data_IF_137870294811
#
_entry.id   IF_137870294811
#
_cell.length_a   1.000
_cell.length_b   1.000
_cell.length_c   1.000
_cell.angle_alpha   90.00
_cell.angle_beta   90.00
_cell.angle_gamma   90.00
#
_symmetry.space_group_name_H-M   'P 1'
#
loop_
_entity.id
_entity.type
_entity.pdbx_description
1 polymer ?
#
# COMPACT_ATOMS: atom_id res chain seq x y z
N UNK A 1 -19.40 -13.48 -53.46
CA UNK A 1 -18.99 -13.43 -52.40
C UNK A 1 -17.83 -12.23 -51.79
N UNK A 2 -18.38 -12.15 -50.85
CA UNK A 2 -17.33 -11.36 -49.72
C UNK A 2 -15.71 -11.66 -49.82
N UNK A 3 -15.45 -11.00 -50.17
CA UNK A 3 -13.52 -11.50 -50.11
C UNK A 3 -13.35 -11.67 -48.16
N UNK A 4 -13.10 -12.69 -48.10
CA UNK A 4 -12.71 -12.83 -46.47
C UNK A 4 -11.38 -12.42 -46.68
N UNK A 5 -11.60 -11.42 -45.94
CA UNK A 5 -10.51 -10.36 -45.37
C UNK A 5 -9.31 -11.32 -44.76
N UNK A 6 -8.22 -11.50 -44.63
CA UNK A 6 -7.39 -12.32 -44.05
C UNK A 6 -7.32 -11.85 -42.41
N UNK A 7 -8.15 -13.03 -41.63
CA UNK A 7 -8.07 -12.50 -40.11
C UNK A 7 -6.48 -12.31 -39.81
N UNK A 8 -6.09 -11.41 -38.88
CA UNK A 8 -4.70 -11.12 -38.23
C UNK A 8 -4.67 -11.98 -37.09
N UNK A 9 -3.88 -13.21 -37.13
CA UNK A 9 -3.63 -14.28 -35.92
C UNK A 9 -3.15 -13.84 -34.93
N UNK A 10 -3.19 -13.43 -33.51
CA UNK A 10 -2.73 -12.74 -32.73
C UNK A 10 -2.46 -13.70 -31.00
N UNK A 11 -1.62 -13.75 -30.28
CA UNK A 11 -1.29 -14.39 -29.15
C UNK A 11 -2.21 -14.16 -28.22
N UNK A 12 -2.15 -14.74 -26.96
CA UNK A 12 -2.99 -14.36 -25.71
C UNK A 12 -2.54 -12.82 -25.04
N UNK A 13 -1.17 -12.07 -25.45
CA UNK A 13 -0.76 -11.02 -25.22
C UNK A 13 -0.08 -10.30 -26.75
N UNK A 14 0.44 -8.99 -27.07
CA UNK A 14 0.57 -8.48 -28.04
C UNK A 14 1.01 -7.20 -27.43
N UNK A 15 1.69 -6.70 -28.46
CA UNK A 15 2.33 -5.01 -28.55
C UNK A 15 1.45 -4.43 -28.98
N UNK A 16 0.47 -3.19 -28.47
CA UNK A 16 -0.60 -2.41 -29.13
C UNK A 16 0.52 -0.98 -29.49
N UNK A 17 0.30 -0.67 -30.22
CA UNK A 17 1.15 1.03 -30.70
C UNK A 17 -0.37 2.34 -31.06
N UNK A 18 -0.08 3.04 -30.27
CA UNK A 18 -1.25 4.03 -30.41
C UNK A 18 -0.24 5.97 -31.45
N UNK A 19 -0.24 5.59 -32.32
CA UNK A 19 0.67 6.84 -32.90
C UNK A 19 -0.13 8.64 -32.36
N UNK A 20 -1.39 8.32 -32.50
CA UNK A 20 -2.20 9.64 -31.87
C UNK A 20 -2.01 9.95 -30.33
N UNK A 21 -2.22 9.16 -30.40
CA UNK A 21 -1.30 9.25 -28.54
C UNK A 21 -0.20 9.51 -28.16
N UNK A 22 0.93 8.91 -28.45
CA UNK A 22 2.40 8.92 -28.64
C UNK A 22 2.79 8.29 -27.99
N UNK A 23 1.46 7.19 -28.11
CA UNK A 23 1.97 5.33 -27.23
C UNK A 23 2.88 4.58 -28.27
N UNK A 24 4.67 4.52 -28.31
CA UNK A 24 5.29 3.91 -29.42
C UNK A 24 4.94 2.07 -29.16
N UNK A 25 4.38 1.94 -27.66
CA UNK A 25 3.94 0.22 -27.69
C UNK A 25 3.72 -0.03 -25.75
N UNK A 26 2.16 -0.61 -26.20
CA UNK A 26 1.93 -0.98 -24.56
C UNK A 26 1.66 -2.11 -24.96
N UNK A 27 1.94 -3.58 -23.57
CA UNK A 27 1.79 -4.32 -23.68
C UNK A 27 0.33 -4.84 -23.52
N UNK A 28 -0.59 -5.23 -24.40
CA UNK A 28 -2.02 -5.72 -24.28
C UNK A 28 -2.09 -7.01 -23.58
N UNK A 29 -3.04 -7.29 -23.02
CA UNK A 29 -4.07 -8.67 -23.08
C UNK A 29 -4.88 -8.60 -23.81
N UNK A 30 -4.89 -9.74 -24.64
CA UNK A 30 -6.04 -10.42 -25.63
C UNK A 30 -6.76 -10.99 -24.86
N UNK A 31 -8.26 -10.24 -24.81
CA UNK A 31 -9.37 -10.76 -23.60
C UNK A 31 -10.56 -10.77 -24.43
N UNK A 32 -10.85 -11.78 -24.65
CA UNK A 32 -12.32 -11.96 -25.73
C UNK A 32 -13.33 -11.85 -24.85
N UNK A 33 -13.04 -11.98 -22.75
CA UNK A 33 -14.21 -11.56 -22.17
C UNK A 33 -14.69 -10.29 -21.96
N UNK A 34 -13.72 -9.21 -22.18
CA UNK A 34 -14.07 -7.91 -22.14
C UNK A 34 -14.35 -7.59 -23.41
N UNK A 35 -16.02 -6.53 -22.99
CA UNK A 35 -16.44 -6.01 -24.53
C UNK A 35 -15.79 -5.18 -24.89
N UNK A 36 -15.63 -4.06 -24.21
CA UNK A 36 -14.42 -2.69 -24.87
C UNK A 36 -13.04 -2.37 -24.17
N UNK A 37 -12.36 -2.31 -24.94
CA UNK A 37 -10.76 -2.22 -24.86
C UNK A 37 -10.57 -1.60 -23.25
N UNK A 38 -9.42 -1.69 -22.67
CA UNK A 38 -9.10 -0.65 -21.60
C UNK A 38 -7.65 0.15 -21.82
N UNK A 39 -7.05 0.77 -21.45
CA UNK A 39 -5.86 1.44 -21.35
C UNK A 39 -5.56 1.89 -19.17
N UNK A 40 -4.45 1.84 -19.08
CA UNK A 40 -3.86 1.94 -18.20
C UNK A 40 -4.23 3.43 -17.65
N UNK A 41 -4.53 4.36 -16.94
CA UNK A 41 -4.46 6.11 -17.05
C UNK A 41 -4.70 6.54 -15.67
N UNK A 42 -4.02 7.48 -15.24
CA UNK A 42 -3.58 8.41 -13.83
C UNK A 42 -3.44 9.82 -14.40
N UNK A 43 -3.81 10.49 -13.02
CA UNK A 43 -4.47 11.86 -13.05
C UNK A 43 -5.08 12.24 -14.22
N UNK A 44 -6.16 11.50 -14.55
CA UNK A 44 -7.12 11.65 -15.41
C UNK A 44 -7.93 12.96 -15.05
N UNK A 45 -7.84 14.06 -15.64
CA UNK A 45 -8.27 15.22 -15.87
C UNK A 45 -9.20 16.09 -17.03
N UNK A 46 -10.50 16.04 -16.78
CA UNK A 46 -11.33 16.64 -17.96
C UNK A 46 -11.29 17.72 -18.14
N UNK A 47 -10.96 18.42 -19.14
CA UNK A 47 -10.84 19.89 -19.86
C UNK A 47 -12.09 20.29 -20.97
N UNK A 48 -11.91 21.59 -21.31
CA UNK A 48 -12.42 22.01 -23.03
C UNK A 48 -11.35 22.31 -23.53
N UNK A 49 -11.43 22.37 -24.97
CA UNK A 49 -10.49 23.16 -25.71
C UNK A 49 -11.42 23.45 -26.85
N UNK A 50 -11.46 23.96 -27.33
CA UNK A 50 -12.57 25.16 -27.85
C UNK A 50 -13.98 24.63 -28.29
N UNK A 51 -14.10 24.56 -26.54
CA UNK A 51 -15.71 24.49 -26.34
C UNK A 51 -15.79 22.80 -26.37
N UNK A 52 -15.21 21.91 -27.41
CA UNK A 52 -15.61 20.58 -26.94
C UNK A 52 -14.65 20.15 -25.73
N UNK A 53 -15.52 18.76 -25.31
CA UNK A 53 -14.93 18.27 -24.33
C UNK A 53 -13.43 17.49 -24.64
N UNK A 54 -12.39 17.41 -23.54
CA UNK A 54 -11.20 16.65 -23.89
C UNK A 54 -10.97 16.21 -22.34
N UNK A 55 -9.55 15.24 -22.51
CA UNK A 55 -9.19 14.46 -21.47
C UNK A 55 -7.43 14.80 -21.50
N UNK A 56 -6.92 14.91 -20.32
CA UNK A 56 -5.27 14.61 -20.53
C UNK A 56 -5.61 13.70 -19.33
N UNK A 57 -4.34 12.55 -19.50
CA UNK A 57 -4.06 11.45 -18.77
C UNK A 57 -2.78 11.14 -18.57
N UNK A 58 -2.18 10.46 -18.04
CA UNK A 58 -0.78 10.27 -17.91
C UNK A 58 -1.10 8.54 -17.73
N UNK A 59 0.35 7.33 -19.04
CA UNK A 59 0.08 5.89 -18.14
C UNK A 59 1.91 5.78 -18.26
N UNK A 60 1.75 4.54 -17.22
CA UNK A 60 2.48 3.75 -17.58
C UNK A 60 2.56 3.00 -18.90
N UNK A 61 2.81 2.83 -19.87
CA UNK A 61 2.97 2.27 -20.69
C UNK A 61 3.86 0.59 -20.89
N UNK A 62 4.63 1.04 -19.85
CA UNK A 62 5.39 -0.53 -19.92
C UNK A 62 4.96 -1.38 -18.96
N UNK A 63 5.17 -2.60 -18.54
CA UNK A 63 4.38 -3.66 -17.83
C UNK A 63 5.43 -3.55 -16.21
N UNK A 64 5.28 -3.16 -15.26
CA UNK A 64 6.06 -2.99 -14.14
C UNK A 64 7.05 -2.19 -13.61
N UNK A 65 6.81 -1.39 -15.03
CA UNK A 65 7.53 0.07 -14.87
C UNK A 65 6.81 1.16 -14.36
N UNK A 66 7.19 2.02 -13.50
CA UNK A 66 6.52 3.44 -13.52
C UNK A 66 6.69 4.82 -13.92
N UNK A 67 8.57 4.33 -14.09
CA UNK A 67 9.25 5.99 -14.20
C UNK A 67 8.42 6.35 -15.29
N UNK A 68 8.44 5.05 -16.44
CA UNK A 68 8.05 6.01 -17.80
C UNK A 68 6.65 6.98 -17.81
N UNK A 69 6.39 7.76 -18.47
CA UNK A 69 4.72 7.73 -18.16
C UNK A 69 5.07 8.97 -19.51
N UNK A 70 3.71 8.37 -19.89
CA UNK A 70 3.56 9.51 -21.38
C UNK A 70 2.20 10.30 -21.04
N UNK A 71 2.75 11.29 -21.35
CA UNK A 71 1.39 12.41 -20.87
C UNK A 71 0.47 12.40 -22.36
N UNK A 72 -0.96 12.47 -22.27
CA UNK A 72 -1.53 11.67 -23.20
C UNK A 72 -3.37 12.87 -23.13
N UNK A 73 -3.59 13.57 -24.45
CA UNK A 73 -4.60 14.12 -24.52
C UNK A 73 -5.28 13.65 -25.61
N UNK A 74 -7.11 13.64 -25.59
CA UNK A 74 -7.98 12.93 -26.61
C UNK A 74 -9.11 13.43 -26.22
N UNK A 75 -9.91 14.20 -27.31
CA UNK A 75 -11.67 14.30 -27.41
C UNK A 75 -11.97 12.95 -26.29
N UNK A 76 -13.26 13.66 -25.88
CA UNK A 76 -14.06 12.33 -24.96
C UNK A 76 -15.58 12.06 -26.23
N UNK A 77 -15.24 10.96 -26.05
CA UNK A 77 -16.60 10.71 -27.55
C UNK A 77 -17.53 10.04 -26.42
N UNK A 78 -17.12 9.72 -25.10
CA UNK A 78 -18.40 8.97 -24.24
C UNK A 78 -18.11 9.35 -22.88
N UNK A 79 -18.42 8.79 -21.75
CA UNK A 79 -18.74 7.95 -20.22
C UNK A 79 -19.79 6.96 -20.40
N UNK A 80 -18.55 5.55 -19.96
CA UNK A 80 -19.06 4.55 -19.59
C UNK A 80 -19.28 4.12 -18.27
N UNK A 81 -20.21 3.36 -17.98
CA UNK A 81 -19.96 2.80 -16.26
C UNK A 81 -19.88 1.57 -16.86
N UNK A 82 -18.61 0.92 -16.14
CA UNK A 82 -18.34 -0.69 -16.40
C UNK A 82 -18.07 -1.24 -15.38
N UNK A 83 -18.63 -2.31 -15.23
CA UNK A 83 -18.84 -3.66 -13.94
C UNK A 83 -17.44 -3.80 -13.92
N UNK A 84 -16.50 -4.25 -12.74
CA UNK A 84 -15.56 -4.96 -12.64
C UNK A 84 -16.54 -6.36 -12.51
N UNK A 85 -15.98 -7.63 -12.84
CA UNK A 85 -16.28 -8.59 -12.60
C UNK A 85 -16.49 -8.92 -11.23
N UNK A 86 -15.74 -8.00 -10.02
CA UNK A 86 -15.76 -7.87 -8.17
C UNK A 86 -17.28 -7.38 -8.54
N UNK A 87 -18.00 -6.86 -9.15
CA UNK A 87 -19.53 -6.36 -8.82
C UNK A 87 -19.05 -4.34 -8.57
N UNK A 88 -17.83 -3.83 -8.72
CA UNK A 88 -17.95 -2.32 -8.16
C UNK A 88 -17.77 -1.99 -9.73
N UNK A 89 -18.74 -0.39 -9.47
CA UNK A 89 -18.96 -0.15 -11.19
C UNK A 89 -18.33 0.52 -11.23
N UNK A 90 -17.81 1.75 -11.77
CA UNK A 90 -16.79 2.79 -12.51
C UNK A 90 -17.36 3.24 -13.54
N UNK A 91 -17.09 4.87 -13.61
CA UNK A 91 -17.86 5.46 -14.39
C UNK A 91 -16.14 5.98 -15.18
N UNK A 92 -15.60 5.35 -16.03
CA UNK A 92 -14.88 6.00 -17.33
C UNK A 92 -14.82 6.81 -17.99
N UNK A 93 -14.42 8.03 -18.95
CA UNK A 93 -14.08 8.38 -20.17
C UNK A 93 -13.33 7.58 -21.23
N UNK A 94 -14.15 7.58 -22.37
CA UNK A 94 -14.09 6.74 -23.68
C UNK A 94 -13.07 7.52 -24.80
N UNK A 95 -12.48 7.46 -24.68
CA UNK A 95 -11.76 7.84 -25.95
C UNK A 95 -11.72 7.02 -27.39
N UNK A 96 -10.98 7.75 -28.17
CA UNK A 96 -10.82 6.83 -30.08
C UNK A 96 -10.02 7.35 -30.28
N UNK A 97 -8.93 6.03 -30.23
CA UNK A 97 -7.75 6.19 -31.43
C UNK A 97 -7.36 4.93 -32.41
N UNK A 98 -6.60 4.96 -33.21
CA UNK A 98 -6.30 4.37 -34.38
C UNK A 98 -5.01 3.11 -33.21
N UNK A 99 -5.34 2.46 -33.58
CA UNK A 99 -4.71 1.27 -32.54
C UNK A 99 -3.53 0.66 -33.85
N UNK A 100 -2.33 0.49 -33.83
CA UNK A 100 -1.33 -0.14 -34.88
C UNK A 100 -1.30 -1.70 -34.13
N UNK A 101 -1.22 -2.82 -35.18
CA UNK A 101 -1.47 -3.96 -34.31
C UNK A 101 -0.63 -4.89 -35.15
N UNK A 102 0.66 -5.38 -35.22
CA UNK A 102 1.66 -5.76 -36.45
C UNK A 102 1.79 -4.65 -37.56
N UNK A 103 0.91 -5.01 -38.83
CA UNK A 103 0.73 -4.31 -39.74
C UNK A 103 -0.03 -3.48 -40.14
N UNK A 104 -1.49 -4.15 -39.21
CA UNK A 104 -2.92 -3.38 -39.72
C UNK A 104 -3.03 -2.24 -38.46
N UNK A 105 -3.81 -1.16 -39.10
CA UNK A 105 -4.10 -0.43 -38.29
C UNK A 105 -5.83 0.04 -38.02
N UNK A 106 -6.32 0.41 -37.48
CA UNK A 106 -7.76 0.65 -37.44
C UNK A 106 -8.04 1.46 -36.24
N UNK A 107 -9.37 1.90 -36.48
CA UNK A 107 -9.39 2.48 -34.91
C UNK A 107 -10.72 2.01 -34.20
N UNK A 108 -10.08 2.17 -32.48
CA UNK A 108 -10.69 1.48 -31.60
C UNK A 108 -11.45 2.62 -30.43
N UNK A 109 -12.17 1.61 -29.86
CA UNK A 109 -12.46 2.65 -28.25
C UNK A 109 -11.78 2.21 -26.92
N UNK A 110 -10.74 3.08 -26.37
CA UNK A 110 -10.44 3.10 -25.06
C UNK A 110 -11.43 3.35 -23.82
N UNK A 111 -11.37 2.45 -22.77
CA UNK A 111 -11.45 3.13 -21.73
C UNK A 111 -10.76 3.37 -20.95
N UNK A 112 -10.22 4.26 -20.19
CA UNK A 112 -9.21 4.95 -19.53
C UNK A 112 -10.14 4.65 -17.43
N UNK A 113 -8.79 4.02 -17.18
CA UNK A 113 -8.99 3.36 -15.79
C UNK A 113 -7.72 3.08 -15.31
N UNK A 114 -7.00 3.22 -14.24
CA UNK A 114 -6.27 3.16 -13.19
C UNK A 114 -6.22 1.55 -13.20
N UNK A 115 -5.29 0.91 -13.76
CA UNK A 115 -4.84 -0.55 -13.95
C UNK A 115 -3.81 -0.67 -13.16
N UNK A 116 -3.01 0.12 -12.23
CA UNK A 116 -1.61 -0.16 -11.58
C UNK A 116 -1.39 -1.46 -10.43
N UNK A 117 -2.67 -1.86 -10.59
CA UNK A 117 -2.94 -2.91 -9.50
C UNK A 117 -3.25 -4.37 -10.38
N UNK A 118 -3.23 -3.99 -11.71
CA UNK A 118 -3.46 -5.63 -12.21
C UNK A 118 -2.66 -5.69 -13.23
N UNK A 119 -2.26 -6.96 -13.84
CA UNK A 119 -1.07 -7.39 -14.35
C UNK A 119 -0.75 -7.05 -15.61
N UNK A 120 -1.91 -6.25 -16.17
CA UNK A 120 -1.66 -5.32 -17.77
C UNK A 120 -2.49 -3.96 -17.91
N UNK A 121 -1.47 -3.02 -18.51
CA UNK A 121 -1.67 -2.17 -18.83
C UNK A 121 -3.12 -1.65 -19.68
N UNK A 122 -3.12 -2.79 -20.48
CA UNK A 122 -4.00 -2.89 -21.20
C UNK A 122 -4.63 -4.20 -21.70
N UNK A 123 -5.65 -4.11 -22.18
CA UNK A 123 -6.81 -5.10 -22.04
C UNK A 123 -7.21 -4.98 -23.68
N UNK A 124 -6.89 -5.73 -25.09
CA UNK A 124 -7.60 -5.44 -26.05
C UNK A 124 -8.93 -6.51 -26.41
N UNK A 125 -10.59 -5.50 -26.07
CA UNK A 125 -11.65 -6.13 -26.12
C UNK A 125 -11.95 -7.19 -27.29
N UNK A 126 -13.23 -7.74 -27.54
CA UNK A 126 -13.97 -7.84 -28.23
C UNK A 126 -14.34 -7.05 -29.53
N UNK A 127 -14.69 -5.44 -29.08
CA UNK A 127 -14.98 -4.95 -30.15
C UNK A 127 -14.09 -4.52 -30.88
N UNK A 128 -13.06 -4.43 -30.58
CA UNK A 128 -11.79 -3.95 -31.46
C UNK A 128 -10.95 -5.12 -31.80
N UNK A 129 -11.35 -6.49 -31.84
CA UNK A 129 -11.28 -7.83 -32.37
C UNK A 129 -11.85 -7.98 -33.59
N UNK A 130 -13.64 -7.49 -33.51
CA UNK A 130 -14.48 -8.33 -34.33
C UNK A 130 -14.73 -8.13 -35.21
N UNK A 131 -14.49 -9.07 -36.14
CA UNK A 131 -13.58 -9.48 -37.92
C UNK A 131 -12.64 -8.94 -38.14
N UNK A 132 -11.56 -9.06 -37.07
CA UNK A 132 -10.23 -8.23 -37.62
C UNK A 132 -9.04 -9.65 -37.16
N UNK A 133 -9.72 -10.37 -35.83
CA UNK A 133 -8.61 -10.73 -35.54
C UNK A 133 -9.01 -12.51 -35.12
N UNK A 134 -7.98 -13.40 -35.17
CA UNK A 134 -8.31 -14.78 -34.72
C UNK A 134 -7.23 -14.65 -33.66
N UNK A 135 -7.82 -15.31 -32.66
CA UNK A 135 -7.00 -15.55 -31.17
C UNK A 135 -6.12 -16.74 -30.81
N UNK A 136 -5.05 -17.44 -31.21
CA UNK A 136 -4.38 -18.64 -30.53
C UNK A 136 -3.48 -18.39 -29.32
N UNK A 137 -4.37 -18.81 -27.95
CA UNK A 137 -3.82 -19.11 -26.70
C UNK A 137 -2.53 -19.72 -26.55
N UNK A 138 -2.41 -20.57 -27.69
CA UNK A 138 -0.98 -21.40 -27.58
C UNK A 138 0.07 -20.44 -27.56
N UNK A 139 -0.21 -19.48 -28.32
CA UNK A 139 1.11 -18.02 -28.70
C UNK A 139 1.17 -17.11 -27.40
N UNK A 140 2.14 -16.36 -27.65
CA UNK A 140 2.37 -15.41 -27.06
C UNK A 140 3.28 -14.06 -27.60
N UNK A 141 2.82 -13.07 -27.84
CA UNK A 141 4.01 -11.79 -28.88
C UNK A 141 3.82 -12.38 -30.54
N UNK A 142 2.50 -12.97 -30.94
CA UNK A 142 3.01 -13.67 -32.37
C UNK A 142 2.78 -12.29 -33.59
N UNK A 143 2.84 -11.08 -33.35
CA UNK A 143 2.98 -10.28 -33.70
C UNK A 143 4.48 -9.76 -33.85
N UNK A 144 5.41 -9.87 -32.65
CA UNK A 144 6.72 -9.79 -32.43
C UNK A 144 7.26 -9.30 -31.25
N UNK A 145 8.28 -9.34 -30.79
CA UNK A 145 8.49 -9.11 -29.52
C UNK A 145 9.71 -7.77 -29.55
N UNK A 146 9.59 -7.21 -28.47
CA UNK A 146 10.01 -5.82 -28.15
C UNK A 146 10.89 -6.37 -27.23
N UNK A 147 12.51 -6.84 -27.51
CA UNK A 147 13.35 -6.64 -26.11
C UNK A 147 13.52 -5.64 -25.05
N UNK A 148 14.08 -5.55 -24.00
CA UNK A 148 14.23 -4.32 -23.07
C UNK A 148 14.68 -3.55 -24.31
N UNK A 149 15.71 -3.58 -24.52
CA UNK A 149 16.10 -2.46 -25.38
C UNK A 149 15.81 -1.82 -26.12
N UNK A 150 14.78 -2.48 -27.21
CA UNK A 150 13.85 -1.69 -27.74
C UNK A 150 12.50 -0.67 -27.38
N UNK A 151 12.35 -1.36 -25.65
CA UNK A 151 11.59 -0.86 -24.85
C UNK A 151 12.46 1.06 -24.24
N UNK A 152 13.46 0.76 -24.10
CA UNK A 152 14.39 1.91 -23.69
C UNK A 152 14.36 2.54 -24.42
N UNK A 153 15.22 2.37 -25.68
CA UNK A 153 14.86 3.14 -27.42
C UNK A 153 13.64 3.85 -27.87
N UNK A 154 12.54 3.05 -27.89
CA UNK A 154 11.30 3.74 -28.18
C UNK A 154 11.00 4.20 -26.78
N UNK A 155 10.83 4.56 -26.15
CA UNK A 155 10.85 5.32 -24.65
C UNK A 155 11.57 6.44 -24.57
N UNK A 156 12.78 6.54 -25.31
CA UNK A 156 14.22 7.03 -25.18
C UNK A 156 14.68 7.49 -23.62
N UNK A 157 14.94 5.87 -23.46
CA UNK A 157 15.22 6.15 -21.56
C UNK A 157 17.00 5.94 -21.92
N UNK A 158 17.27 7.11 -21.50
CA UNK A 158 18.90 7.13 -20.91
C UNK A 158 18.75 6.37 -19.44
N UNK A 159 20.07 5.40 -19.43
CA UNK A 159 20.46 5.63 -18.04
C UNK A 159 21.38 6.67 -17.89
N UNK A 160 20.67 7.67 -16.91
CA UNK A 160 21.00 8.47 -16.12
C UNK A 160 21.48 7.64 -14.96
N UNK A 161 22.75 7.62 -14.55
CA UNK A 161 23.17 7.07 -12.96
C UNK A 161 22.27 8.32 -12.27
N UNK A 162 21.86 7.75 -11.62
CA UNK A 162 20.37 8.50 -10.49
C UNK A 162 20.71 9.86 -9.97
N UNK A 163 20.22 10.91 -10.58
CA UNK A 163 20.79 12.17 -9.51
C UNK A 163 19.65 12.09 -7.88
N UNK A 164 18.60 11.04 -8.16
CA UNK A 164 18.37 11.27 -6.98
C UNK A 164 18.67 10.38 -5.31
N UNK A 165 18.40 10.27 -4.27
CA UNK A 165 18.80 9.63 -3.32
C UNK A 165 18.85 8.12 -3.68
N UNK A 166 19.85 7.60 -2.50
CA UNK A 166 20.02 6.44 -2.96
C UNK A 166 19.46 5.76 -1.63
N UNK A 167 18.10 4.96 -1.75
CA UNK A 167 17.35 4.54 -0.07
C UNK A 167 16.76 3.28 -0.68
N UNK A 168 17.16 2.64 0.88
CA UNK A 168 17.06 1.07 1.33
C UNK A 168 15.83 0.27 1.90
N UNK A 169 15.15 -0.52 1.31
CA UNK A 169 13.85 -0.55 1.90
C UNK A 169 14.34 -2.29 2.40
N UNK A 170 14.45 -2.20 4.34
CA UNK A 170 14.47 -3.04 4.93
C UNK A 170 13.27 -4.07 4.93
N UNK A 171 13.31 -5.06 5.05
CA UNK A 171 11.73 -5.45 4.44
C UNK A 171 11.97 -7.63 4.32
N UNK A 172 10.92 -7.95 4.64
CA UNK A 172 11.63 -9.75 4.57
C UNK A 172 10.62 -10.35 3.13
N UNK A 173 9.82 -9.83 2.40
CA UNK A 173 9.31 -10.58 1.51
C UNK A 173 8.88 -9.09 0.30
N UNK A 174 9.50 -9.01 -0.68
CA UNK A 174 10.08 -8.46 -1.99
C UNK A 174 8.47 -8.18 -2.03
N UNK A 175 7.56 -8.91 -2.57
CA UNK A 175 6.37 -9.36 -2.97
C UNK A 175 5.04 -8.58 -2.76
N UNK A 176 5.45 -7.97 -1.44
CA UNK A 176 4.36 -7.66 -1.06
C UNK A 176 3.76 -6.40 -1.39
N UNK A 177 2.24 -6.20 -1.32
CA UNK A 177 2.31 -5.08 -2.13
C UNK A 177 2.93 -3.81 -1.65
N UNK A 178 2.80 -3.56 -0.16
CA UNK A 178 3.40 -2.21 0.22
C UNK A 178 4.89 -2.10 -0.01
N UNK A 179 5.53 -3.42 -0.35
CA UNK A 179 7.09 -2.80 -0.36
C UNK A 179 7.09 -2.69 -1.84
N UNK A 180 6.33 -3.75 -2.71
CA UNK A 180 6.70 -3.16 -4.18
C UNK A 180 6.07 -1.97 -4.65
N UNK A 181 5.20 -1.02 -3.66
CA UNK A 181 4.39 0.12 -4.20
C UNK A 181 5.68 1.07 -3.15
N UNK A 182 6.29 0.84 -2.48
CA UNK A 182 7.04 1.87 -1.74
C UNK A 182 8.44 2.28 -2.87
N UNK A 183 8.95 0.93 -3.67
CA UNK A 183 10.06 0.44 -4.33
C UNK A 183 9.67 1.40 -5.70
N UNK A 184 8.52 1.23 -5.92
CA UNK A 184 7.90 1.67 -7.48
C UNK A 184 7.68 3.52 -7.30
N UNK A 185 7.24 3.74 -5.89
CA UNK A 185 6.97 5.41 -5.69
C UNK A 185 8.19 5.73 -5.37
N UNK A 186 9.36 5.55 -5.08
CA UNK A 186 10.56 5.59 -4.55
C UNK A 186 11.50 5.93 -6.31
N UNK A 187 11.52 4.97 -6.82
CA UNK A 187 11.73 4.73 -8.79
C UNK A 187 11.58 5.56 -9.28
N UNK A 188 9.70 6.14 -9.54
CA UNK A 188 9.40 6.90 -9.95
C UNK A 188 9.65 8.35 -9.61
N UNK A 189 10.08 8.56 -8.45
CA UNK A 189 10.90 10.31 -7.77
C UNK A 189 11.75 9.94 -8.21
N UNK A 190 12.27 9.56 -9.10
CA UNK A 190 13.86 9.67 -9.34
C UNK A 190 14.99 8.87 -8.39
N UNK A 191 14.69 8.11 -7.15
CA UNK A 191 15.97 7.66 -6.54
C UNK A 191 16.51 6.09 -6.72
N UNK A 192 17.42 5.96 -6.34
CA UNK A 192 17.80 4.59 -6.23
C UNK A 192 17.16 3.78 -5.35
N UNK A 193 16.52 2.63 -5.37
CA UNK A 193 15.88 1.90 -4.63
C UNK A 193 16.58 0.66 -4.37
N UNK A 194 16.91 0.13 -3.22
CA UNK A 194 17.30 -1.55 -2.99
C UNK A 194 17.13 -1.63 -1.93
N UNK A 195 16.20 -3.18 -2.42
CA UNK A 195 15.72 -4.13 -1.24
C UNK A 195 16.85 -5.03 -0.74
N UNK A 196 16.43 -4.64 0.98
CA UNK A 196 17.52 -5.66 1.68
C UNK A 196 16.68 -6.59 2.42
N UNK A 197 16.38 -7.88 1.95
CA UNK A 197 15.89 -8.54 2.96
C UNK A 197 16.90 -8.73 4.63
N UNK A 198 15.98 -8.44 5.39
CA UNK A 198 16.71 -8.68 6.82
C UNK A 198 17.49 -9.65 7.07
N UNK A 199 16.95 -11.33 6.71
CA UNK A 199 17.98 -11.95 6.84
C UNK A 199 19.13 -12.46 6.34
N UNK A 200 19.20 -11.41 5.18
CA UNK A 200 20.66 -11.52 4.22
C UNK A 200 21.55 -10.32 4.84
N UNK A 201 21.27 -9.48 5.65
CA UNK A 201 21.67 -8.11 6.30
C UNK A 201 22.67 -8.96 7.38
N UNK A 202 23.56 -8.54 8.01
CA UNK A 202 24.79 -8.59 9.26
C UNK A 202 25.45 -7.55 9.30
N UNK A 203 26.12 -7.54 10.35
CA UNK A 203 26.78 -6.32 10.87
C UNK A 203 28.00 -6.38 11.34
N UNK A 204 29.12 -5.26 11.22
CA UNK A 204 30.03 -5.28 12.09
C UNK A 204 29.89 -4.36 13.64
N UNK A 205 29.87 -4.80 14.63
CA UNK A 205 29.58 -3.77 15.29
C UNK A 205 31.24 -2.90 16.07
N UNK A 206 31.38 -1.90 15.58
CA UNK A 206 33.05 -1.23 15.77
C UNK A 206 32.26 0.38 16.23
N UNK A 207 33.67 1.12 17.08
CA UNK A 207 33.35 2.38 17.36
C UNK A 207 33.72 3.21 16.17
N UNK A 208 34.49 2.63 15.49
CA UNK A 208 35.35 4.01 14.20
C UNK A 208 34.49 3.51 13.11
N UNK A 209 34.40 2.25 12.59
CA UNK A 209 34.40 1.49 11.48
C UNK A 209 32.76 0.81 11.33
N UNK A 210 31.52 1.26 11.95
CA UNK A 210 30.40 0.69 12.10
C UNK A 210 29.69 -0.23 10.41
N UNK A 211 29.89 -1.26 9.99
CA UNK A 211 29.26 -1.90 8.68
C UNK A 211 28.03 -2.58 9.42
N UNK A 212 27.08 -2.10 7.98
CA UNK A 212 26.25 -3.37 7.52
C UNK A 212 26.44 -3.67 6.43
N UNK A 213 26.91 -5.12 6.22
CA UNK A 213 26.94 -6.43 5.05
C UNK A 213 25.65 -6.79 4.25
N UNK A 214 25.60 -7.02 3.18
CA UNK A 214 24.54 -7.94 2.72
C UNK A 214 25.04 -9.15 2.16
N UNK A 215 24.54 -10.54 1.91
CA UNK A 215 24.43 -11.06 1.25
C UNK A 215 25.96 -11.42 0.39
N UNK A 216 26.92 -12.25 -0.23
CA UNK A 216 28.36 -12.18 -0.86
C UNK A 216 28.86 -11.00 -0.41
N UNK A 217 29.01 -10.55 1.24
CA UNK A 217 30.75 -9.54 1.22
C UNK A 217 29.99 -8.18 1.14
N UNK A 218 28.88 -7.77 0.37
CA UNK A 218 28.91 -6.26 0.37
C UNK A 218 28.56 -5.82 1.53
N UNK A 219 29.57 -4.54 1.42
CA UNK A 219 29.03 -3.30 2.13
C UNK A 219 28.15 -2.45 2.23
N UNK A 220 27.51 -1.98 2.47
CA UNK A 220 26.01 -1.34 2.58
C UNK A 220 26.18 0.14 3.30
N UNK A 221 26.94 0.78 2.57
CA UNK A 221 27.21 2.24 3.76
C UNK A 221 26.92 3.59 2.73
N UNK A 222 26.65 2.92 1.47
CA UNK A 222 26.42 4.54 0.34
C UNK A 222 24.93 4.94 0.10
N UNK A 223 23.86 4.55 1.60
CA UNK A 223 22.40 4.82 1.38
C UNK A 223 22.05 6.31 2.22
N UNK A 224 21.60 6.91 1.49
CA UNK A 224 21.19 8.58 2.10
C UNK A 224 20.30 8.39 2.88
N UNK A 225 18.66 7.26 3.12
CA UNK A 225 18.23 6.54 3.81
C UNK A 225 17.92 5.52 3.81
N UNK A 226 17.19 4.59 4.61
CA UNK A 226 16.84 3.35 5.09
C UNK A 226 14.94 3.33 5.47
N UNK A 227 14.10 2.54 4.65
CA UNK A 227 12.94 2.41 5.06
C UNK A 227 12.51 0.85 5.81
N UNK A 228 12.44 0.95 6.96
CA UNK A 228 12.07 -0.16 7.69
C UNK A 228 11.34 -0.84 7.53
N UNK A 229 10.91 -1.56 7.16
CA UNK A 229 9.10 -2.54 7.02
C UNK A 229 9.61 -3.61 7.63
N UNK A 230 9.61 -3.96 9.08
CA UNK A 230 9.82 -4.69 9.98
C UNK A 230 8.49 -5.57 10.83
N UNK A 231 8.61 -6.75 10.31
CA UNK A 231 7.41 -7.27 11.03
C UNK A 231 7.61 -7.80 12.11
N UNK A 232 6.91 -8.38 12.96
CA UNK A 232 6.91 -8.28 14.19
C UNK A 232 7.89 -9.54 14.54
N UNK A 233 7.52 -10.52 14.26
CA UNK A 233 8.26 -11.49 14.70
C UNK A 233 10.14 -10.90 14.14
N UNK A 234 9.97 -10.50 13.58
CA UNK A 234 11.68 -9.97 13.16
C UNK A 234 11.99 -8.63 13.75
N UNK A 235 11.56 -8.24 14.87
CA UNK A 235 11.34 -6.81 15.77
C UNK A 235 12.36 -6.53 16.10
N UNK A 236 13.46 -8.03 17.10
CA UNK A 236 14.39 -7.54 17.58
C UNK A 236 15.79 -7.53 16.69
N UNK A 237 15.96 -8.38 15.32
CA UNK A 237 17.35 -8.48 14.92
C UNK A 237 16.98 -7.20 13.47
N UNK A 238 15.26 -6.74 13.18
CA UNK A 238 15.55 -5.82 12.27
C UNK A 238 15.44 -4.34 12.82
N UNK A 239 15.59 -4.22 14.31
CA UNK A 239 15.47 -2.84 15.06
C UNK A 239 17.39 -2.78 15.24
N UNK A 240 17.67 -3.99 15.72
CA UNK A 240 19.51 -4.30 15.35
C UNK A 240 20.08 -3.51 13.65
N UNK A 241 19.44 -3.90 13.03
CA UNK A 241 19.87 -3.35 11.84
C UNK A 241 19.47 -2.16 11.42
N UNK A 242 18.34 -1.69 11.73
CA UNK A 242 17.75 -0.10 11.80
C UNK A 242 18.83 0.53 12.75
N UNK A 243 18.75 0.36 13.88
CA UNK A 243 20.43 1.41 14.96
C UNK A 243 21.48 1.04 14.19
N UNK A 244 22.11 -0.04 13.52
CA UNK A 244 23.67 0.34 12.80
C UNK A 244 23.45 0.97 11.62
N UNK A 245 22.61 1.20 10.53
CA UNK A 245 21.88 2.21 9.91
C UNK A 245 21.80 3.63 10.06
N UNK A 246 21.82 4.17 11.61
CA UNK A 246 21.36 5.10 11.85
C UNK A 246 22.91 5.56 12.73
N UNK A 247 23.47 4.77 13.34
CA UNK A 247 24.68 5.07 14.12
C UNK A 247 25.55 5.06 12.66
N UNK A 248 25.60 4.64 11.62
CA UNK A 248 26.28 5.09 10.20
C UNK A 248 25.92 6.56 9.35
N UNK A 249 24.67 7.38 9.80
CA UNK A 249 24.43 8.72 9.70
C UNK A 249 22.63 8.25 8.64
N UNK A 250 23.08 7.28 8.15
CA UNK A 250 21.64 7.11 7.57
C UNK A 250 20.59 7.07 8.32
N UNK A 251 19.54 8.44 7.05
CA UNK A 251 18.17 8.87 7.70
C UNK A 251 17.18 7.15 7.59
N UNK A 252 16.59 7.43 8.74
CA UNK A 252 15.98 6.38 8.93
C UNK A 252 14.50 6.15 9.13
N UNK A 253 13.28 5.74 8.25
CA UNK A 253 11.86 6.10 8.33
C UNK A 253 10.98 5.21 8.65
N UNK A 254 10.48 4.71 9.68
CA UNK A 254 10.87 5.57 11.00
C UNK A 254 12.15 5.00 12.19
N UNK A 255 12.57 5.82 12.98
CA UNK A 255 13.71 5.45 13.87
C UNK A 255 13.73 3.86 14.52
N UNK A 256 14.61 3.41 14.35
CA UNK A 256 14.71 1.72 15.64
C UNK A 256 13.73 2.11 16.60
N UNK A 257 14.20 3.55 17.33
CA UNK A 257 13.14 3.78 18.92
C UNK A 257 12.00 3.81 18.11
N UNK A 258 11.17 4.81 17.96
CA UNK A 258 10.14 4.70 17.73
C UNK A 258 9.33 3.62 17.04
N UNK A 259 9.85 2.38 16.09
CA UNK A 259 9.44 0.99 16.13
C UNK A 259 9.51 0.11 17.19
N UNK A 260 10.35 0.08 17.84
CA UNK A 260 10.57 -0.56 18.72
C UNK A 260 9.74 -0.37 20.15
N UNK A 261 9.51 1.06 20.51
CA UNK A 261 8.66 1.58 21.64
C UNK A 261 6.98 1.34 20.79
N UNK A 262 6.45 1.54 19.78
CA UNK A 262 5.02 1.25 19.42
C UNK A 262 5.43 -0.62 19.27
N UNK A 263 5.68 -1.15 19.19
CA UNK A 263 5.94 -2.81 19.37
C UNK A 263 5.31 -3.33 20.47
N UNK A 264 5.91 -2.43 21.86
CA UNK A 264 5.83 -2.41 23.06
C UNK A 264 4.45 -2.50 23.39
N UNK A 265 3.43 -3.10 23.31
CA UNK A 265 2.05 -2.60 23.61
C UNK A 265 1.50 -1.77 24.76
N UNK A 266 2.40 -2.28 26.28
CA UNK A 266 2.12 -1.74 27.26
C UNK A 266 3.08 -0.65 27.14
N UNK A 267 4.09 -0.25 27.18
CA UNK A 267 4.69 0.68 26.89
C UNK A 267 4.37 2.20 26.20
N UNK A 268 3.71 1.55 25.08
CA UNK A 268 3.13 2.53 23.94
C UNK A 268 1.78 2.75 24.43
N UNK A 269 0.46 2.17 25.28
CA UNK A 269 -0.53 3.10 25.73
C UNK A 269 0.18 3.65 26.98
N UNK A 270 1.02 3.44 27.85
CA UNK A 270 1.47 3.88 28.92
C UNK A 270 1.32 5.43 28.32
N UNK A 271 2.72 5.42 27.51
CA UNK A 271 3.11 6.44 26.62
C UNK A 271 2.10 7.92 26.32
N UNK A 272 0.64 7.04 25.57
CA UNK A 272 0.12 7.84 24.92
C UNK A 272 -0.95 8.01 25.92
N UNK A 273 -0.78 7.64 27.12
CA UNK A 273 -1.96 8.45 28.49
C UNK A 273 -0.86 9.10 28.77
N UNK A 274 0.16 9.59 28.91
CA UNK A 274 0.81 10.22 29.88
C UNK A 274 1.25 11.50 28.83
N UNK A 275 0.74 11.17 27.58
CA UNK A 275 0.94 12.31 26.44
C UNK A 275 -0.94 12.93 26.68
N UNK A 276 -1.38 12.68 27.82
CA UNK A 276 -3.24 13.32 27.55
C UNK A 276 -4.22 12.63 26.64
N UNK A 277 -3.56 11.45 25.66
CA UNK A 277 -4.64 10.90 24.76
C UNK A 277 -5.96 9.67 25.18
N UNK A 278 -7.09 9.61 25.36
CA UNK A 278 -7.77 9.21 25.65
C UNK A 278 -8.14 7.76 25.00
N UNK A 279 -7.55 6.97 26.24
CA UNK A 279 -8.22 5.20 25.54
C UNK A 279 -8.58 4.59 26.24
N UNK A 280 -9.28 3.33 25.41
CA UNK A 280 -10.16 2.36 26.64
C UNK A 280 -9.75 2.01 27.25
N UNK A 281 -10.48 2.09 28.80
CA UNK A 281 -10.12 1.41 30.12
C UNK A 281 -9.02 0.16 29.82
N UNK A 282 -7.77 -0.02 30.17
CA UNK A 282 -7.04 -1.19 30.47
C UNK A 282 -6.62 -1.26 31.63
N UNK A 283 -6.62 -2.76 31.86
CA UNK A 283 -5.72 -3.21 33.29
C UNK A 283 -4.57 -3.97 32.31
N UNK A 284 -3.48 -4.31 33.26
CA UNK A 284 -2.60 -4.93 32.25
C UNK A 284 -2.04 -5.76 33.98
N UNK A 285 -1.80 -7.34 33.48
CA UNK A 285 -1.44 -7.92 34.64
C UNK A 285 -0.66 -9.44 33.73
N UNK A 286 0.53 -9.55 34.90
CA UNK A 286 1.53 -10.44 34.36
C UNK A 286 1.43 -11.55 35.46
N UNK A 287 0.86 -12.41 34.92
CA UNK A 287 0.24 -13.39 35.88
C UNK A 287 -0.67 -12.98 37.55
N UNK A 288 -2.03 -12.53 37.02
CA UNK A 288 -2.53 -12.19 38.13
C UNK A 288 -3.04 -13.13 39.01
N UNK A 289 -2.54 -13.41 40.59
CA UNK A 289 -3.52 -13.91 41.24
C UNK A 289 -5.18 -13.99 41.64
N UNK A 290 -5.21 -13.09 40.96
CA UNK A 290 -6.73 -12.51 41.27
C UNK A 290 -7.73 -11.87 39.76
N UNK A 291 -8.01 -12.86 39.51
CA UNK A 291 -8.56 -12.81 38.03
C UNK A 291 -10.21 -11.76 38.11
N UNK A 292 -10.52 -11.66 39.19
CA UNK A 292 -11.69 -11.02 38.98
C UNK A 292 -11.40 -9.31 39.35
N UNK A 293 -10.09 -9.30 40.13
CA UNK A 293 -10.18 -8.06 40.74
C UNK A 293 -9.31 -7.66 38.97
N UNK A 294 -9.20 -7.90 38.23
CA UNK A 294 -8.51 -7.44 37.02
C UNK A 294 -10.23 -7.30 35.71
N UNK A 295 -11.10 -7.85 36.05
CA UNK A 295 -12.11 -7.95 35.22
C UNK A 295 -12.58 -6.71 35.94
N UNK A 296 -12.97 -6.56 37.37
CA UNK A 296 -13.46 -5.44 37.74
C UNK A 296 -12.66 -4.30 37.41
N UNK A 297 -11.33 -4.31 37.52
CA UNK A 297 -10.87 -3.23 36.93
C UNK A 297 -11.26 -2.58 35.86
N UNK A 298 -11.40 -3.24 34.94
CA UNK A 298 -11.91 -2.66 33.27
C UNK A 298 -13.46 -2.24 33.55
N UNK A 299 -14.08 -2.51 34.32
CA UNK A 299 -15.34 -2.48 34.42
C UNK A 299 -16.17 -3.57 34.18
N UNK A 300 -16.07 -4.67 34.32
CA UNK A 300 -16.68 -5.93 34.03
C UNK A 300 -16.81 -6.40 32.47
N UNK A 301 -17.41 -7.94 32.46
CA UNK A 301 -17.70 -8.30 31.16
C UNK A 301 -19.12 -7.35 30.23
N UNK A 302 -18.84 -6.91 28.56
CA UNK A 302 -18.69 -8.03 27.81
C UNK A 302 -16.71 -6.57 27.71
N UNK A 303 -15.97 -7.72 28.06
CA UNK A 303 -14.44 -7.28 27.81
C UNK A 303 -13.30 -7.67 26.90
N UNK A 304 -12.12 -7.05 26.38
CA UNK A 304 -11.58 -7.72 25.59
C UNK A 304 -10.06 -8.34 26.46
N UNK A 305 -9.98 -9.91 26.08
CA UNK A 305 -8.38 -10.40 26.57
C UNK A 305 -7.34 -10.20 24.88
N UNK A 306 -6.14 -9.15 25.47
CA UNK A 306 -5.19 -9.02 24.20
C UNK A 306 -3.87 -9.73 25.14
N UNK A 307 -3.10 -10.86 23.99
CA UNK A 307 -2.01 -11.31 24.36
C UNK A 307 -1.36 -9.97 23.75
N UNK A 308 0.23 -10.03 24.91
CA UNK A 308 0.94 -8.87 24.32
C UNK A 308 2.21 -9.57 22.92
N UNK A 309 2.04 -10.79 23.46
CA UNK A 309 3.28 -12.12 22.54
C UNK A 309 1.91 -12.41 20.93
N UNK A 310 2.22 -11.84 20.41
CA UNK A 310 1.79 -12.00 18.75
C UNK A 310 1.86 -11.32 17.78
N UNK A 311 1.30 -11.76 16.63
CA UNK A 311 1.02 -10.64 15.53
C UNK A 311 -0.36 -10.65 14.87
N UNK A 312 -1.26 -10.09 13.90
CA UNK A 312 -2.55 -9.92 12.95
C UNK A 312 -3.20 -10.66 14.02
N UNK A 313 -3.90 -9.93 15.51
CA UNK A 313 -5.17 -10.29 15.78
C UNK A 313 -5.01 -11.89 16.43
N UNK A 314 -4.15 -12.73 16.39
CA UNK A 314 -4.09 -13.70 16.80
C UNK A 314 -3.96 -13.55 18.64
N UNK A 315 -4.80 -14.41 19.69
CA UNK A 315 -4.81 -13.70 20.77
C UNK A 315 -5.21 -11.85 21.01
N UNK A 316 -6.26 -11.93 20.39
CA UNK A 316 -6.99 -10.96 20.68
C UNK A 316 -8.62 -11.60 20.77
N UNK A 317 -9.41 -11.50 22.07
CA UNK A 317 -10.56 -12.20 22.65
C UNK A 317 -11.60 -11.57 23.17
N UNK A 318 -12.94 -11.44 22.27
CA UNK A 318 -14.02 -11.05 22.96
C UNK A 318 -14.71 -12.15 24.22
N UNK A 319 -14.46 -11.25 25.86
CA UNK A 319 -15.32 -12.41 26.61
C UNK A 319 -16.44 -11.72 26.63
N UNK A 320 -17.43 -12.24 26.82
CA UNK A 320 -19.15 -11.68 26.27
C UNK A 320 -19.49 -11.68 28.36
N UNK A 321 -19.07 -12.72 28.89
CA UNK A 321 -19.39 -12.80 30.43
C UNK A 321 -18.19 -12.66 31.49
N UNK A 322 -18.72 -12.68 32.69
CA UNK A 322 -16.99 -12.79 33.49
C UNK A 322 -16.61 -14.10 33.80
N UNK A 323 -17.37 -15.41 33.86
CA UNK A 323 -16.78 -16.68 33.32
C UNK A 323 -16.37 -16.92 32.32
N UNK A 324 -16.70 -16.47 31.21
CA UNK A 324 -15.70 -16.38 30.08
C UNK A 324 -14.24 -15.74 30.03
N UNK A 325 -14.51 -14.59 30.40
CA UNK A 325 -13.26 -13.32 30.72
C UNK A 325 -12.40 -14.40 31.44
N UNK A 326 -12.85 -14.60 32.95
CA UNK A 326 -12.29 -15.87 33.87
C UNK A 326 -11.25 -17.29 32.86
N UNK A 327 -12.13 -17.57 32.35
CA UNK A 327 -11.57 -19.10 31.82
C UNK A 327 -10.40 -18.38 30.68
N UNK A 328 -10.54 -17.56 29.62
CA UNK A 328 -9.58 -17.30 28.92
C UNK A 328 -8.25 -16.48 29.41
N UNK A 329 -8.61 -16.12 30.82
CA UNK A 329 -7.54 -15.05 31.30
C UNK A 329 -6.55 -16.55 32.02
N UNK A 330 -7.46 -17.38 32.67
CA UNK A 330 -6.47 -18.59 33.33
C UNK A 330 -5.76 -19.30 32.11
N UNK A 331 -6.72 -19.68 31.32
CA UNK A 331 -5.85 -20.33 30.09
C UNK A 331 -4.34 -20.02 29.55
N UNK A 332 -4.26 -18.23 30.13
CA UNK A 332 -3.14 -17.62 29.11
C UNK A 332 -1.92 -17.29 30.67
N UNK A 333 -2.58 -17.71 31.80
CA UNK A 333 -2.02 -17.56 32.76
C UNK A 333 -1.34 -18.98 32.33
N UNK A 334 -1.74 -20.25 32.23
CA UNK A 334 -0.79 -21.37 32.55
C UNK A 334 0.15 -21.63 31.46
N UNK A 335 0.10 -20.69 30.42
CA UNK A 335 0.96 -20.59 29.32
C UNK A 335 2.11 -19.37 29.80
N UNK A 336 1.93 -18.98 31.03
CA UNK A 336 3.13 -17.46 31.36
C UNK A 336 2.53 -16.31 30.44
N UNK A 337 1.40 -16.43 29.87
CA UNK A 337 1.44 -15.06 28.68
C UNK A 337 1.30 -13.82 29.40
N UNK A 338 1.96 -12.64 28.93
CA UNK A 338 1.69 -11.89 29.46
C UNK A 338 0.48 -11.09 28.56
N UNK A 339 -1.37 -10.60 29.58
CA UNK A 339 -1.81 -10.44 28.95
C UNK A 339 -2.28 -8.86 29.52
N UNK A 340 -3.42 -8.20 28.63
CA UNK A 340 -3.84 -7.03 28.65
C UNK A 340 -5.59 -7.36 28.68
N UNK A 341 -6.19 -6.67 29.50
CA UNK A 341 -7.59 -6.52 29.48
C UNK A 341 -8.17 -5.19 29.75
N UNK A 342 -8.69 -5.45 28.61
CA UNK A 342 -9.81 -3.89 28.25
C UNK A 342 -10.89 -3.79 28.03
N UNK A 343 -11.95 -2.75 28.65
CA UNK A 343 -12.86 -2.73 28.13
C UNK A 343 -13.62 -2.55 26.53
N UNK A 344 -14.70 -3.42 26.16
CA UNK A 344 -15.58 -3.40 24.89
C UNK A 344 -16.00 -2.36 24.79
N UNK A 345 -15.98 -1.84 23.07
CA UNK A 345 -16.76 -0.41 23.32
C UNK A 345 -17.59 -1.18 22.14
N UNK A 346 -18.88 -1.69 22.90
CA UNK A 346 -20.22 -2.36 22.16
C UNK A 346 -20.82 -0.86 21.11
N UNK A 347 -20.57 -0.02 21.32
CA UNK A 347 -21.51 0.90 20.75
C UNK A 347 -20.97 1.49 19.46
N UNK A 348 -19.48 0.85 19.18
CA UNK A 348 -18.29 1.35 18.19
C UNK A 348 -19.18 0.22 17.01
N UNK A 349 -19.91 -0.69 17.13
CA UNK A 349 -20.55 -1.94 16.42
C UNK A 349 -19.46 -2.41 15.26
N UNK A 350 -18.29 -3.14 15.77
CA UNK A 350 -17.26 -3.58 15.25
C UNK A 350 -16.70 -2.80 14.09
N UNK A 351 -16.74 -1.47 14.06
CA UNK A 351 -16.37 -0.71 13.48
C UNK A 351 -15.00 0.13 14.13
N UNK A 352 -14.05 0.66 13.76
CA UNK A 352 -12.90 1.32 13.74
C UNK A 352 -12.51 2.34 12.23
N UNK A 353 -11.65 3.27 13.15
CA UNK A 353 -11.72 4.34 12.27
C UNK A 353 -9.97 4.20 12.16
N UNK A 354 -8.99 3.87 11.15
CA UNK A 354 -7.59 4.15 10.49
C UNK A 354 -7.44 5.02 9.59
N UNK A 355 -6.31 6.23 10.63
CA UNK A 355 -5.70 7.41 10.20
C UNK A 355 -4.39 6.70 10.00
N UNK A 356 -4.39 7.49 8.86
CA UNK A 356 -3.25 7.22 8.06
C UNK A 356 -1.77 8.72 8.04
N UNK A 357 -0.79 8.73 9.45
CA UNK A 357 -0.32 10.17 9.46
C UNK A 357 1.37 9.80 8.28
N UNK A 358 1.41 10.90 7.89
CA UNK A 358 2.33 11.34 7.67
C UNK A 358 3.17 12.89 7.93
N UNK A 359 4.86 12.77 8.73
CA UNK A 359 4.78 14.42 8.58
C UNK A 359 3.52 15.20 9.57
N UNK A 360 3.16 14.61 10.68
CA UNK A 360 2.57 15.24 11.59
C UNK A 360 0.93 15.39 11.12
N UNK A 361 0.37 14.92 9.59
CA UNK A 361 -0.56 15.10 9.10
C UNK A 361 -1.12 13.93 8.90
N UNK A 362 -2.64 14.11 9.09
CA UNK A 362 -3.54 12.64 8.42
C UNK A 362 -3.62 13.05 6.82
N UNK A 363 -3.03 12.20 6.23
CA UNK A 363 -3.17 11.93 4.82
C UNK A 363 -4.16 11.35 3.83
N UNK A 364 -4.84 10.27 5.04
CA UNK A 364 -6.07 9.30 4.46
C UNK A 364 -6.25 8.47 5.76
N UNK A 365 -7.50 8.34 5.50
CA UNK A 365 -8.87 7.94 6.50
C UNK A 365 -9.51 6.41 6.02
N UNK A 366 -9.54 5.17 6.68
CA UNK A 366 -10.58 4.55 6.01
C UNK A 366 -11.07 4.03 7.92
N UNK A 367 -12.25 3.68 7.07
CA UNK A 367 -13.14 3.06 8.29
C UNK A 367 -13.26 1.67 8.02
N UNK A 368 -13.14 0.73 8.89
CA UNK A 368 -12.88 -0.81 8.83
C UNK A 368 -14.09 -1.16 9.63
N UNK A 369 -14.81 -2.23 8.41
CA UNK A 369 -15.99 -3.35 9.48
C UNK A 369 -15.80 -4.46 9.40
N UNK A 370 -16.10 -4.67 10.75
CA UNK A 370 -15.45 -6.51 10.96
C UNK A 370 -16.82 -7.18 10.04
N UNK A 371 -16.54 -8.31 9.92
CA UNK A 371 -17.54 -9.09 8.82
C UNK A 371 -18.48 -9.84 9.60
N UNK A 372 -19.61 -9.98 9.62
CA UNK A 372 -20.91 -11.14 10.74
C UNK A 372 -20.47 -11.82 11.30
N UNK A 373 -20.40 -11.72 12.87
CA UNK A 373 -20.00 -12.46 13.76
C UNK A 373 -18.39 -11.95 14.45
N UNK A 374 -17.80 -11.44 13.72
CA UNK A 374 -16.84 -10.96 14.17
C UNK A 374 -16.76 -9.31 14.60
N UNK A 375 -16.08 -9.07 15.73
CA UNK A 375 -15.61 -7.92 16.70
C UNK A 375 -14.77 -7.21 15.89
N UNK A 376 -13.47 -7.88 15.49
CA UNK A 376 -12.81 -6.68 14.94
C UNK A 376 -12.18 -6.99 13.31
N UNK A 377 -12.13 -5.49 13.21
CA UNK A 377 -12.06 -4.93 11.95
C UNK A 377 -11.44 -4.91 10.35
N UNK A 378 -10.49 -5.68 11.36
CA UNK A 378 -8.93 -6.03 10.88
C UNK A 378 -9.17 -6.71 9.02
N UNK A 379 -8.91 -5.75 8.20
CA UNK A 379 -8.72 -6.39 6.97
C UNK A 379 -8.46 -8.06 6.72
N UNK A 380 -7.46 -8.47 6.72
CA UNK A 380 -7.27 -9.74 6.89
C UNK A 380 -8.22 -10.78 7.37
N UNK A 381 -8.90 -10.35 8.37
CA UNK A 381 -9.93 -11.13 8.61
C UNK A 381 -11.08 -11.30 7.81
N UNK A 382 -10.85 -10.70 6.96
CA UNK A 382 -12.37 -10.47 5.83
C UNK A 382 -13.56 -9.08 6.27
N UNK A 383 -12.86 -8.34 6.67
CA UNK A 383 -13.66 -6.76 7.11
C UNK A 383 -13.56 -6.10 5.64
N UNK A 384 -14.19 -5.36 5.67
CA UNK A 384 -14.49 -4.06 4.72
C UNK A 384 -13.78 -2.87 5.25
N UNK A 385 -13.45 -2.30 3.57
CA UNK A 385 -13.23 -1.05 4.37
C UNK A 385 -13.74 0.24 3.62
N UNK A 386 -13.66 1.49 4.34
CA UNK A 386 -14.48 2.23 3.17
C UNK A 386 -13.82 3.72 3.33
N UNK A 387 -14.17 4.60 2.84
CA UNK A 387 -13.20 5.98 2.65
C UNK A 387 -14.50 6.89 3.76
N UNK A 388 -13.68 7.20 4.74
CA UNK A 388 -14.40 8.09 5.80
C UNK A 388 -13.55 9.57 6.07
N UNK A 389 -14.56 10.67 6.61
CA UNK A 389 -13.76 12.57 6.59
C UNK A 389 -13.73 12.14 7.90
N UNK A 390 -12.37 12.01 8.24
CA UNK A 390 -12.21 11.58 9.90
C UNK A 390 -12.13 13.11 10.18
N UNK A 391 -12.68 13.18 11.85
CA UNK A 391 -13.16 14.71 12.24
C UNK A 391 -11.87 15.21 12.69
N UNK A 392 -11.80 16.61 13.27
CA UNK A 392 -11.09 17.36 13.49
C UNK A 392 -10.15 16.91 15.03
N UNK A 393 -11.13 15.83 15.68
CA UNK A 393 -10.80 15.36 16.92
C UNK A 393 -9.92 14.46 16.86
N UNK A 394 -10.17 13.09 15.63
CA UNK A 394 -9.65 12.09 15.32
C UNK A 394 -8.09 12.57 14.70
N UNK A 395 -8.00 13.58 13.97
CA UNK A 395 -6.65 14.11 13.39
C UNK A 395 -5.72 14.57 14.50
N UNK A 396 -6.44 15.35 15.30
CA UNK A 396 -5.96 15.47 16.74
C UNK A 396 -5.19 14.08 17.68
N UNK A 397 -5.97 13.76 17.97
CA UNK A 397 -5.55 11.83 18.54
C UNK A 397 -4.40 11.75 17.52
N UNK A 398 -4.80 11.75 16.28
CA UNK A 398 -3.55 11.00 15.63
C UNK A 398 -2.30 11.82 15.88
N UNK A 399 -2.24 12.25 15.27
CA UNK A 399 -1.43 13.59 15.17
C UNK A 399 -0.38 13.62 16.55
N UNK A 400 -1.19 13.82 17.57
CA UNK A 400 -0.78 13.98 18.77
C UNK A 400 0.08 12.52 19.37
N UNK A 401 -0.85 11.21 19.07
CA UNK A 401 0.05 9.81 19.35
C UNK A 401 1.07 9.60 18.37
N UNK A 402 1.13 9.99 17.04
CA UNK A 402 2.39 9.62 16.33
C UNK A 402 3.72 10.40 17.10
N UNK A 403 3.48 11.96 17.17
CA UNK A 403 4.73 12.47 17.95
C UNK A 403 4.80 12.28 19.48
N UNK A 404 3.89 11.56 20.05
CA UNK A 404 4.42 11.30 21.50
C UNK A 404 5.18 9.53 21.29
N UNK A 405 4.96 9.38 20.15
CA UNK A 405 5.71 7.77 19.99
C UNK A 405 7.10 8.69 19.00
N UNK A 406 7.53 9.42 18.68
CA UNK A 406 8.29 9.94 17.57
C UNK A 406 8.23 9.11 16.36
N UNK A 407 7.22 8.68 15.71
CA UNK A 407 6.50 8.15 14.46
C UNK A 407 6.20 9.62 13.38
N UNK A 408 7.28 9.06 12.41
CA UNK A 408 6.79 10.00 11.24
C UNK A 408 5.97 9.20 10.14
N UNK A 409 6.31 8.32 10.31
CA UNK A 409 4.87 7.37 9.53
C UNK A 409 3.94 6.45 10.28
N UNK A 410 2.99 6.85 10.28
CA UNK A 410 1.82 5.20 10.96
C UNK A 410 0.59 5.49 11.38
N UNK A 411 0.09 4.36 11.09
CA UNK A 411 -1.15 4.22 10.93
C UNK A 411 -1.85 4.12 12.64
N UNK A 412 -2.51 5.05 12.64
CA UNK A 412 -3.66 5.13 14.07
C UNK A 412 -4.66 4.65 13.98
N UNK A 413 -4.96 3.58 14.92
CA UNK A 413 -6.55 2.88 15.07
C UNK A 413 -7.32 3.51 16.13
N UNK A 414 -8.26 4.24 15.98
CA UNK A 414 -9.55 4.65 16.82
C UNK A 414 -10.65 4.33 16.58
N UNK A 415 -11.21 4.18 17.77
CA UNK A 415 -12.33 3.84 17.40
C UNK A 415 -13.77 4.84 18.65
N UNK A 416 -14.92 4.86 17.82
CA UNK A 416 -16.21 5.90 18.07
C UNK A 416 -16.29 5.43 19.57
N UNK A 417 -16.72 5.97 20.65
CA UNK A 417 -17.39 5.29 21.64
C UNK A 417 -18.37 7.02 21.65
N UNK A 418 -19.37 6.67 23.01
CA UNK A 418 -20.05 7.71 23.51
C UNK A 418 -19.57 8.89 23.77
N UNK A 419 -18.18 8.77 24.48
CA UNK A 419 -17.68 9.65 25.45
C UNK A 419 -16.47 10.31 24.21
N UNK A 420 -16.87 10.20 23.07
CA UNK A 420 -15.26 10.76 21.92
C UNK A 420 -14.75 9.13 21.33
N UNK A 421 -13.75 9.97 20.67
CA UNK A 421 -12.84 8.91 19.63
C UNK A 421 -11.63 8.15 21.12
N UNK A 422 -11.14 7.29 20.75
CA UNK A 422 -10.63 6.65 22.12
C UNK A 422 -9.42 5.83 21.02
N UNK A 423 -8.08 6.22 21.27
CA UNK A 423 -7.08 5.50 20.92
C UNK A 423 -6.96 3.99 20.92
N UNK A 424 -6.79 2.97 20.01
CA UNK A 424 -7.07 1.59 20.36
C UNK A 424 -5.18 1.11 20.27
N UNK A 425 -4.75 1.93 19.38
CA UNK A 425 -3.13 1.18 18.46
C UNK A 425 -2.39 2.05 17.46
N UNK A 426 -1.36 2.43 17.97
CA UNK A 426 -0.36 3.24 16.42
C UNK A 426 0.79 1.63 16.16
N UNK A 427 0.48 1.68 15.23
CA UNK A 427 1.26 0.56 14.21
C UNK A 427 2.37 1.42 13.37
N UNK A 428 3.71 1.55 13.58
CA UNK A 428 5.00 2.14 12.90
C UNK A 428 5.07 1.54 11.12
N UNK A 429 4.66 0.24 11.16
CA UNK A 429 5.01 -0.40 9.65
C UNK A 429 3.79 -0.95 8.90
N UNK A 430 2.09 0.51 8.95
CA UNK A 430 1.16 -0.07 8.30
C UNK A 430 1.08 -0.54 6.62
N UNK A 431 0.03 -1.00 6.53
CA UNK A 431 0.04 -1.43 5.44
C UNK A 431 -0.75 -0.43 4.33
N UNK A 432 -0.36 -0.92 3.07
CA UNK A 432 -0.92 -0.09 2.36
C UNK A 432 -1.68 0.04 1.52
N UNK A 433 -1.88 -1.12 0.83
CA UNK A 433 -2.96 -1.77 0.30
C UNK A 433 -4.31 -1.44 0.58
N UNK A 434 -4.91 -1.68 1.54
CA UNK A 434 -6.55 -1.55 2.29
C UNK A 434 -6.56 0.04 2.01
N UNK A 435 -5.45 1.07 2.76
CA UNK A 435 -5.88 2.73 2.67
C UNK A 435 -5.72 3.27 1.13
N UNK A 436 -4.72 2.54 0.25
CA UNK A 436 -4.32 2.93 -1.41
C UNK A 436 -5.64 2.83 -2.13
N UNK A 437 -6.05 1.27 -1.83
CA UNK A 437 -7.05 0.79 -2.84
C UNK A 437 -8.35 1.32 -2.24
N UNK A 438 -8.58 1.81 -1.20
CA UNK A 438 -9.76 2.47 -1.06
C UNK A 438 -9.95 4.32 -1.09
N UNK A 439 -8.77 4.32 -0.89
CA UNK A 439 -8.55 6.02 -1.30
C UNK A 439 -8.05 6.67 -2.40
N UNK A 440 -7.48 5.99 -3.69
CA UNK A 440 -7.04 6.22 -4.60
C UNK A 440 -5.74 7.12 -4.73
N UNK A 441 -5.51 7.32 -3.07
CA UNK A 441 -4.03 8.15 -2.92
C UNK A 441 -3.14 7.56 -3.36
N UNK A 442 -1.86 7.96 -3.44
CA UNK A 442 -0.63 7.54 -3.48
C UNK A 442 0.02 8.05 -2.14
N UNK A 443 0.24 6.82 -1.34
CA UNK A 443 0.50 7.08 0.25
C UNK A 443 2.07 6.49 0.13
N UNK A 444 2.10 5.80 -0.73
CA UNK A 444 3.80 5.09 -0.86
C UNK A 444 4.69 6.51 -1.19
N UNK A 445 4.18 7.38 -2.26
CA UNK A 445 5.16 8.05 -2.74
C UNK A 445 4.82 9.87 -1.73
N UNK A 446 4.23 10.05 -0.80
CA UNK A 446 4.05 10.43 0.48
C UNK A 446 5.36 10.46 1.43
N UNK A 447 5.06 8.92 1.49
CA UNK A 447 6.39 8.58 2.32
C UNK A 447 7.82 8.74 1.92
N UNK A 448 7.86 8.78 0.47
CA UNK A 448 9.58 9.20 -0.02
C UNK A 448 9.59 11.08 -0.11
N UNK A 449 8.18 11.37 -0.26
CA UNK A 449 8.64 12.74 -0.24
C UNK A 449 8.98 13.38 1.35
N UNK A 450 8.42 12.40 2.52
CA UNK A 450 8.40 12.65 3.90
C UNK A 450 10.26 12.51 3.52
N UNK A 451 10.87 11.57 3.11
CA UNK A 451 12.09 11.04 3.17
C UNK A 451 13.02 12.64 2.60
N UNK A 452 12.55 13.04 1.06
CA UNK A 452 13.29 13.94 0.64
C UNK A 452 13.27 15.43 0.89
N UNK A 453 11.99 15.41 2.09
CA UNK A 453 11.98 16.89 2.86
C UNK A 453 12.30 17.06 3.75
N UNK A 454 13.18 15.64 4.84
CA UNK A 454 14.33 15.62 6.10
C UNK A 454 15.37 15.70 5.40
N UNK A 455 15.89 15.30 4.71
CA UNK A 455 16.77 15.08 3.32
C UNK A 455 17.58 16.56 2.93
N UNK A 456 16.18 17.60 2.62
CA UNK A 456 16.30 18.87 2.13
C UNK A 456 16.77 17.99 0.29
N UNK A 457 16.36 17.40 -0.29
CA UNK A 457 16.67 16.88 -1.52
C UNK A 457 15.52 17.67 -2.18
N UNK A 458 16.20 18.60 -3.21
CA UNK A 458 15.50 19.22 -4.21
C UNK A 458 15.81 18.25 -5.57
N UNK A 459 14.75 18.18 -6.11
CA UNK A 459 14.63 17.27 -7.40
C UNK A 459 14.84 18.66 -8.53
N UNK A 460 15.55 17.94 -9.38
CA UNK A 460 15.74 18.45 -10.60
C UNK A 460 14.45 18.44 -11.46
N UNK A 461 13.96 20.13 -11.95
CA UNK A 461 12.97 19.77 -12.35
C UNK A 461 12.77 19.63 -13.86
#
# INVERSE_FOLDING_TARGET
MKETEEKLIVGSDEWCIFPQLGIPGVKARVDSGAKTSSLHAFNIHAFKRSGQPWVSFDIHPVQQNRKISVRCESPIIDRRVIKSTNGAAEKRYVIQTPVKLGEKIWEIELTLTNRDTMGYRMLLGREAMNGRILVDPSQTLALGRLSEQDIRQLYNITDSEGSGLKIGLLASNPELYSNTRIMDAGTERGHEMIFLNIKDCYMKLDDETPEVHYRGGHIVDDLDAIIPRIRPSATFYGCALTRQFESMGIYSLNSSASISQSRDKLFSLQLLIKSGLDIPVTGFANSPIDTKELIEMVGGAPLIVKLLEGTQGRGVVLAETVKAAESVINAFKSVNANLLVQEFIKEADGKDVRLFVINNRVVAAIERTAAPGEFRANLHQGGSATVVKATSEEKRIAVRATKAMGLTVAGVDVIRSRVGPLLLEVNSSPGLEGIENATQKDVAGLMINAIEKTLKYKRAL
#
